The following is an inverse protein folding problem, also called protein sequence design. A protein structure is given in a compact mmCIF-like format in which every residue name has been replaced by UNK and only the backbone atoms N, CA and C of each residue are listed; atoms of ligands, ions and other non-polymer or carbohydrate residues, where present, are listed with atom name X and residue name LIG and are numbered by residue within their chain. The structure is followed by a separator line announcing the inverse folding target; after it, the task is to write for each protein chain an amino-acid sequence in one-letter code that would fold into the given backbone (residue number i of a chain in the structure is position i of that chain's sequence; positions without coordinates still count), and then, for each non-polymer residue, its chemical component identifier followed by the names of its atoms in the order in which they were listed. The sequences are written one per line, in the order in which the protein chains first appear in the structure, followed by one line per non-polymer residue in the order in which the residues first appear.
data_IF_681816565932
#
_entry.id   IF_681816565932
#
_cell.length_a   1.000
_cell.length_b   1.000
_cell.length_c   1.000
_cell.angle_alpha   90.00
_cell.angle_beta   90.00
_cell.angle_gamma   90.00
#
_symmetry.space_group_name_H-M   'P 1'
#
loop_
_entity.id
_entity.type
_entity.pdbx_description
1 polymer ?
#
# COMPACT_ATOMS: atom_id res chain seq x y z
N UNK A 1 49.43 -2.02 -4.48
CA UNK A 1 48.44 -1.11 -3.64
C UNK A 1 47.25 -0.51 -4.88
N UNK A 2 48.26 0.36 -5.85
CA UNK A 2 46.78 1.23 -6.74
C UNK A 2 46.03 0.07 -7.35
N UNK A 3 46.20 -1.07 -7.58
CA UNK A 3 45.19 -2.17 -8.38
C UNK A 3 43.99 -2.70 -8.12
N UNK A 4 44.06 -2.36 -6.39
CA UNK A 4 43.16 -2.68 -5.35
C UNK A 4 42.17 -1.92 -4.97
N UNK A 5 42.51 -0.67 -5.11
CA UNK A 5 41.81 0.63 -5.04
C UNK A 5 41.01 0.39 -6.34
N UNK A 6 41.16 0.29 -7.44
CA UNK A 6 40.38 0.31 -8.24
C UNK A 6 39.30 -0.66 -8.48
N UNK A 7 39.76 -2.08 -8.13
CA UNK A 7 38.59 -3.08 -7.97
C UNK A 7 37.52 -2.77 -7.48
N UNK A 8 38.04 -2.16 -5.95
CA UNK A 8 37.04 -1.94 -4.72
C UNK A 8 36.12 -0.53 -4.93
N UNK A 9 36.95 0.46 -6.03
CA UNK A 9 36.29 1.66 -6.44
C UNK A 9 35.07 1.28 -7.54
N UNK A 10 35.29 0.23 -8.22
CA UNK A 10 34.35 -0.60 -9.45
C UNK A 10 33.06 -1.28 -8.26
N UNK A 11 33.86 -2.07 -7.28
CA UNK A 11 32.52 -2.44 -6.98
C UNK A 11 31.15 -1.67 -5.66
N UNK A 12 32.25 -0.81 -5.17
CA UNK A 12 31.05 0.15 -5.11
C UNK A 12 29.96 0.73 -6.13
N UNK A 13 30.52 0.95 -7.18
CA UNK A 13 29.92 2.07 -8.30
C UNK A 13 28.93 1.08 -8.75
N UNK A 14 29.26 -0.59 -8.70
CA UNK A 14 28.46 -1.28 -9.27
C UNK A 14 27.27 -1.50 -8.02
N UNK A 15 27.00 -1.21 -6.93
CA UNK A 15 26.50 -1.38 -5.94
C UNK A 15 24.81 -0.45 -5.98
N UNK A 16 25.44 0.52 -6.30
CA UNK A 16 24.50 1.82 -6.46
C UNK A 16 23.28 1.65 -7.58
N UNK A 17 23.41 0.65 -8.95
CA UNK A 17 22.99 1.11 -9.74
C UNK A 17 21.17 -0.19 -9.69
N UNK A 18 20.70 -0.87 -8.41
CA UNK A 18 20.07 -1.54 -8.72
C UNK A 18 19.05 -1.14 -7.96
N UNK A 19 18.79 0.35 -7.39
CA UNK A 19 17.78 0.94 -6.97
C UNK A 19 17.01 2.15 -7.56
N UNK A 20 17.35 2.18 -8.76
CA UNK A 20 16.80 3.05 -9.30
C UNK A 20 15.99 2.69 -10.28
N UNK A 21 15.63 1.91 -10.63
CA UNK A 21 14.68 1.03 -11.67
C UNK A 21 13.44 1.01 -11.60
N UNK A 22 13.05 -0.17 -10.57
CA UNK A 22 11.49 -0.08 -9.90
C UNK A 22 10.83 1.29 -9.69
N UNK A 23 11.20 2.48 -9.22
CA UNK A 23 10.92 3.65 -8.61
C UNK A 23 10.22 4.71 -9.80
N UNK A 24 11.55 4.81 -11.17
CA UNK A 24 10.95 5.61 -12.29
C UNK A 24 10.02 4.63 -13.13
N UNK A 25 9.90 3.35 -13.43
CA UNK A 25 8.51 2.56 -13.82
C UNK A 25 7.63 3.06 -13.53
N UNK A 26 7.83 2.83 -12.20
CA UNK A 26 5.99 3.13 -11.28
C UNK A 26 5.88 4.65 -11.42
N UNK A 27 6.69 5.24 -11.50
CA UNK A 27 6.33 6.88 -12.14
C UNK A 27 5.45 6.93 -13.03
N UNK A 28 6.42 6.26 -14.15
CA UNK A 28 5.73 6.43 -15.82
C UNK A 28 4.65 6.19 -15.83
N UNK A 29 4.41 4.52 -15.23
CA UNK A 29 2.94 4.05 -15.59
C UNK A 29 1.95 4.48 -14.42
N UNK A 30 2.12 5.46 -13.25
CA UNK A 30 1.21 5.77 -12.92
C UNK A 30 0.56 7.63 -13.90
N UNK A 31 -1.07 7.16 -14.10
CA UNK A 31 -1.45 8.53 -14.49
C UNK A 31 -1.06 10.05 -14.00
N UNK A 32 -1.48 10.08 -12.50
CA UNK A 32 -0.71 10.80 -12.05
C UNK A 32 0.45 11.73 -11.78
N UNK A 33 0.33 12.98 -12.29
CA UNK A 33 1.62 13.82 -12.42
C UNK A 33 2.31 13.97 -11.22
N UNK A 34 3.51 13.37 -11.55
CA UNK A 34 4.75 13.80 -10.58
C UNK A 34 4.54 14.75 -9.28
N UNK A 35 4.17 15.53 -9.37
CA UNK A 35 4.14 16.51 -7.76
C UNK A 35 2.94 16.06 -7.70
N UNK A 36 2.04 15.34 -7.90
CA UNK A 36 0.60 15.17 -7.04
C UNK A 36 0.91 13.48 -6.65
N UNK A 37 1.82 12.44 -7.13
CA UNK A 37 2.32 11.56 -6.36
C UNK A 37 3.61 12.02 -5.06
N UNK A 38 3.98 12.54 -5.27
CA UNK A 38 5.21 13.19 -4.47
C UNK A 38 4.21 14.39 -3.43
N UNK A 39 3.05 14.58 -3.52
CA UNK A 39 1.99 14.75 -2.20
C UNK A 39 1.82 13.67 -1.77
N UNK A 40 1.09 12.84 -2.26
CA UNK A 40 0.43 12.05 -1.76
C UNK A 40 1.38 10.91 -0.41
N UNK A 41 2.58 10.88 -1.05
CA UNK A 41 3.81 10.16 -0.75
C UNK A 41 3.92 11.12 0.67
N UNK A 42 4.15 12.25 0.17
CA UNK A 42 4.22 13.28 1.62
C UNK A 42 2.96 13.04 3.00
N UNK A 43 2.39 13.34 2.24
CA UNK A 43 0.72 12.77 3.33
C UNK A 43 0.94 11.46 3.79
N UNK A 44 0.93 10.57 3.40
CA UNK A 44 1.24 9.25 3.81
C UNK A 44 2.47 8.85 4.57
N UNK A 45 3.70 9.46 4.64
CA UNK A 45 5.13 9.64 5.43
C UNK A 45 4.00 10.60 6.85
N UNK A 46 3.82 11.37 6.61
CA UNK A 46 3.45 13.08 7.92
C UNK A 46 2.14 11.76 8.40
N UNK A 47 1.13 10.98 7.67
CA UNK A 47 0.59 10.56 8.78
C UNK A 47 1.22 8.99 9.53
N UNK A 48 1.98 8.42 8.73
CA UNK A 48 2.53 7.28 9.08
C UNK A 48 3.18 7.73 10.63
N UNK A 49 4.16 8.95 10.64
CA UNK A 49 5.24 9.53 11.86
C UNK A 49 3.96 10.03 12.80
N UNK A 50 3.06 10.72 12.71
CA UNK A 50 1.90 11.07 13.57
C UNK A 50 1.26 9.85 14.16
N UNK A 51 1.26 8.59 13.49
CA UNK A 51 0.72 7.38 14.41
C UNK A 51 1.73 6.89 15.08
N UNK A 52 2.81 6.51 14.88
CA UNK A 52 3.73 6.40 15.22
C UNK A 52 4.26 6.82 16.58
N UNK A 53 4.06 7.88 16.38
CA UNK A 53 4.30 8.94 17.60
C UNK A 53 3.21 8.91 18.57
N UNK A 54 2.47 8.44 18.07
CA UNK A 54 1.08 8.09 19.20
C UNK A 54 1.16 6.55 20.27
N UNK A 55 1.20 7.34 21.49
CA UNK A 55 0.93 6.22 22.33
C UNK A 55 -0.46 5.21 22.19
N UNK A 56 -1.32 5.86 21.94
CA UNK A 56 -2.40 5.56 21.51
C UNK A 56 -3.12 4.73 20.71
N UNK A 57 -1.91 4.48 19.37
CA UNK A 57 -2.07 3.89 18.14
C UNK A 57 -1.05 3.22 18.26
N UNK A 58 -1.06 1.36 17.86
CA UNK A 58 0.39 1.01 17.23
C UNK A 58 0.22 1.15 15.57
N UNK A 59 1.64 1.65 15.58
CA UNK A 59 2.34 1.60 14.09
C UNK A 59 1.97 0.63 13.14
N UNK A 60 2.30 -0.90 13.42
CA UNK A 60 2.22 -1.64 12.59
C UNK A 60 0.99 -2.45 12.57
N UNK A 61 -0.39 -1.72 13.01
CA UNK A 61 -1.98 -2.43 12.94
C UNK A 61 -2.28 -1.40 11.92
N UNK A 62 -1.91 -0.36 11.46
CA UNK A 62 -2.54 0.43 10.11
C UNK A 62 -1.45 0.83 9.23
N UNK A 63 -1.89 0.52 8.10
CA UNK A 63 -1.24 1.06 6.76
C UNK A 63 -2.05 2.03 5.97
N UNK A 64 -1.09 3.20 5.75
CA UNK A 64 -1.63 4.44 5.29
C UNK A 64 -1.64 4.41 3.49
N UNK A 65 -2.71 5.04 2.89
CA UNK A 65 -2.44 5.18 1.31
C UNK A 65 -3.23 6.32 0.95
N UNK A 66 -2.22 7.18 0.11
CA UNK A 66 -2.94 8.42 -0.11
C UNK A 66 -3.13 8.33 -1.83
N UNK A 67 -4.05 8.81 -1.99
CA UNK A 67 -4.32 9.17 -4.40
C UNK A 67 -5.31 9.90 -4.14
N UNK A 68 -4.40 11.35 -4.51
CA UNK A 68 -5.25 12.32 -5.15
C UNK A 68 -5.39 13.32 -3.56
N UNK A 69 -5.00 13.28 -2.11
CA UNK A 69 -5.20 13.16 -0.81
C UNK A 69 -6.59 12.90 -0.32
N UNK A 70 -6.75 11.67 -1.25
CA UNK A 70 -7.77 10.88 -0.75
C UNK A 70 -6.91 9.63 0.40
N UNK A 71 -6.92 9.92 1.61
CA UNK A 71 -6.17 8.71 2.49
C UNK A 71 -7.05 7.27 2.44
N UNK A 72 -6.84 6.58 2.74
CA UNK A 72 -6.67 4.99 3.11
C UNK A 72 -6.18 4.74 4.16
N UNK A 73 -6.84 4.46 5.18
CA UNK A 73 -6.60 3.75 6.82
C UNK A 73 -6.59 2.46 7.13
N UNK A 74 -5.58 1.38 6.76
CA UNK A 74 -6.14 0.09 6.75
C UNK A 74 -5.71 -0.55 7.51
N UNK A 75 -6.53 -1.80 8.72
CA UNK A 75 -5.58 -2.41 9.57
C UNK A 75 -6.38 -3.24 10.59
N UNK A 76 -5.89 -3.09 12.11
CA UNK A 76 -6.59 -3.89 12.97
C UNK A 76 -6.33 -3.01 14.05
N UNK A 77 -7.60 -2.96 15.34
CA UNK A 77 -7.37 -2.56 16.19
C UNK A 77 -7.55 -3.29 17.36
N UNK A 78 -6.93 -2.84 18.84
CA UNK A 78 -7.13 -3.54 19.96
C UNK A 78 -8.73 -3.45 20.67
N UNK A 79 -8.62 -1.94 20.75
CA UNK A 79 -9.76 -1.35 21.27
C UNK A 79 -10.23 0.16 20.37
N UNK A 80 -11.00 0.13 20.43
CA UNK A 80 -12.38 0.80 19.39
C UNK A 80 -12.14 2.06 19.40
N UNK A 81 -11.47 2.86 20.28
CA UNK A 81 -10.91 4.27 20.21
C UNK A 81 -9.89 4.30 19.60
N UNK A 82 -8.69 3.53 19.44
CA UNK A 82 -7.53 3.72 18.20
C UNK A 82 -7.99 4.19 17.08
N UNK A 83 -9.21 3.30 16.90
CA UNK A 83 -9.91 4.16 15.26
C UNK A 83 -10.25 5.63 14.89
N UNK A 84 -11.09 6.27 16.07
CA UNK A 84 -10.94 7.64 16.18
C UNK A 84 -9.98 7.96 16.40
N UNK A 85 -9.04 7.65 17.10
CA UNK A 85 -7.64 8.31 17.53
C UNK A 85 -6.52 8.28 16.01
N UNK A 86 -6.34 7.39 15.50
CA UNK A 86 -6.06 7.64 13.73
C UNK A 86 -6.73 7.88 12.86
N UNK A 87 -7.62 8.29 12.63
CA UNK A 87 -8.75 9.35 11.88
C UNK A 87 -8.73 10.42 12.39
N UNK A 88 -8.70 10.99 13.58
CA UNK A 88 -7.78 12.48 14.16
C UNK A 88 -6.88 12.74 13.73
N UNK A 89 -5.93 12.32 13.98
CA UNK A 89 -4.26 12.24 14.01
C UNK A 89 -4.23 12.22 12.36
N UNK A 90 -4.78 11.23 11.67
CA UNK A 90 -4.77 11.72 9.83
C UNK A 90 -5.62 13.29 9.29
N UNK A 91 -6.46 13.89 10.23
CA UNK A 91 -7.61 14.97 9.67
C UNK A 91 -6.29 16.07 10.18
N UNK A 92 -5.39 15.94 10.59
CA UNK A 92 -4.84 16.76 10.92
C UNK A 92 -3.47 17.35 9.71
N UNK A 93 -3.31 16.37 9.18
CA UNK A 93 -1.95 16.34 8.38
C UNK A 93 -2.62 17.27 6.91
N UNK A 94 -1.87 18.44 6.31
CA UNK A 94 -2.29 19.30 5.12
C UNK A 94 -2.03 18.44 3.80
N UNK A 95 -3.02 18.63 3.35
CA UNK A 95 -3.55 18.20 1.99
C UNK A 95 -4.45 17.01 1.93
N UNK A 96 -4.62 16.23 3.24
CA UNK A 96 -5.94 15.64 3.29
C UNK A 96 -7.23 16.02 2.69
N UNK A 97 -8.01 15.30 1.67
CA UNK A 97 -9.40 15.91 1.19
C UNK A 97 -9.76 15.32 1.77
N UNK A 98 -10.18 13.70 2.27
CA UNK A 98 -10.78 12.61 2.69
C UNK A 98 -10.39 11.29 3.39
N UNK A 99 -10.85 10.79 4.37
CA UNK A 99 -10.70 9.51 4.92
C UNK A 99 -11.15 8.39 4.96
N UNK A 100 -10.78 7.18 4.16
CA UNK A 100 -11.62 5.91 4.26
C UNK A 100 -10.70 5.18 5.20
N UNK A 101 -11.78 4.37 5.62
CA UNK A 101 -11.07 3.65 7.15
C UNK A 101 -12.03 1.94 6.75
N UNK A 102 -10.63 0.96 6.78
CA UNK A 102 -11.24 -0.44 6.49
C UNK A 102 -10.23 -1.13 7.92
N UNK A 103 -11.02 -1.05 9.07
CA UNK A 103 -10.66 -1.65 10.17
C UNK A 103 -11.54 -2.56 10.79
N UNK A 104 -10.57 -4.01 10.93
CA UNK A 104 -11.18 -5.08 11.85
C UNK A 104 -10.88 -4.87 13.03
N UNK A 105 -11.42 -5.25 14.26
CA UNK A 105 -11.23 -5.56 15.79
C UNK A 105 -9.83 -7.00 15.70
N UNK A 106 -8.81 -6.88 16.40
CA UNK A 106 -7.96 -8.14 16.44
C UNK A 106 -8.79 -9.25 16.68
N UNK A 107 -8.19 -10.81 16.67
CA UNK A 107 -8.96 -11.80 17.07
C UNK A 107 -8.22 -12.87 17.65
N UNK A 108 -7.80 -12.89 19.07
CA UNK A 108 -7.23 -14.17 19.06
C UNK A 108 -7.32 -15.36 18.59
N UNK A 109 -6.68 -16.33 18.58
CA UNK A 109 -7.06 -17.57 17.52
C UNK A 109 -7.10 -17.40 16.34
N UNK A 110 -7.09 -16.52 15.71
CA UNK A 110 -7.07 -16.28 14.11
C UNK A 110 -6.50 -17.39 13.37
N UNK A 111 -6.46 -17.78 12.61
CA UNK A 111 -5.84 -19.09 11.84
C UNK A 111 -5.00 -17.80 10.85
N UNK A 112 -5.55 -16.89 9.92
CA UNK A 112 -4.70 -16.01 9.31
C UNK A 112 -4.05 -14.95 10.40
N UNK A 113 -2.39 -14.98 10.02
CA UNK A 113 -1.65 -14.18 11.34
C UNK A 113 -0.67 -13.40 9.83
N UNK A 114 0.15 -12.74 10.06
CA UNK A 114 0.97 -11.63 9.22
C UNK A 114 1.58 -12.08 8.30
N UNK A 115 1.90 -13.89 8.55
CA UNK A 115 2.47 -14.43 7.04
C UNK A 115 2.01 -14.51 6.30
N UNK A 116 0.31 -15.14 6.62
CA UNK A 116 -0.73 -15.78 5.97
C UNK A 116 -1.01 -13.99 5.23
N UNK A 117 -0.72 -13.02 5.62
CA UNK A 117 -1.54 -11.81 4.84
C UNK A 117 -0.61 -11.42 3.83
N UNK A 118 0.43 -11.37 4.70
CA UNK A 118 1.26 -11.03 3.16
C UNK A 118 1.89 -12.25 2.01
N UNK A 119 1.48 -13.58 2.26
CA UNK A 119 1.30 -14.29 1.09
C UNK A 119 0.18 -14.08 0.17
N UNK A 120 -0.82 -14.07 0.80
CA UNK A 120 -2.01 -13.54 -0.30
C UNK A 120 -1.81 -11.96 -0.66
N UNK A 121 -1.49 -11.48 -0.04
CA UNK A 121 -1.20 -10.06 -0.88
C UNK A 121 -0.02 -10.00 -1.93
N UNK A 122 0.92 -10.74 -1.79
CA UNK A 122 1.70 -10.92 -2.86
C UNK A 122 1.09 -12.34 -3.94
N UNK A 123 0.44 -13.09 -4.02
CA UNK A 123 -0.67 -14.17 -4.50
C UNK A 123 -1.39 -13.16 -5.35
N UNK A 124 -2.39 -12.30 -4.81
CA UNK A 124 -2.99 -11.47 -5.11
C UNK A 124 -2.25 -10.62 -6.90
N UNK A 125 -1.16 -10.03 -6.12
CA UNK A 125 -0.72 -8.65 -6.92
C UNK A 125 0.28 -9.90 -8.14
N UNK A 126 0.80 -10.93 -7.96
CA UNK A 126 0.84 -11.67 -9.05
C UNK A 126 -0.11 -11.82 -9.83
N UNK A 127 -1.15 -12.32 -9.73
CA UNK A 127 -2.50 -12.34 -10.51
C UNK A 127 -3.11 -11.57 -11.32
N UNK A 128 -2.52 -9.69 -10.12
CA UNK A 128 -2.91 -8.47 -11.33
C UNK A 128 -2.23 -8.25 -12.64
N UNK A 129 -0.63 -9.02 -12.04
CA UNK A 129 0.62 -8.15 -13.23
C UNK A 129 0.15 -9.30 -13.78
N UNK A 130 -0.32 -10.40 -13.89
CA UNK A 130 0.09 -11.29 -15.39
C UNK A 130 -1.21 -10.84 -16.28
N UNK A 131 -2.13 -9.77 -15.66
CA UNK A 131 -3.73 -9.78 -16.60
C UNK A 131 -2.90 -7.83 -17.23
N UNK A 132 -2.25 -7.87 -18.40
CA UNK A 132 -2.32 -7.16 -19.53
C UNK A 132 -3.29 -5.86 -19.26
N UNK A 133 -4.37 -6.22 -18.97
CA UNK A 133 -5.72 -5.59 -19.63
C UNK A 133 -5.94 -4.65 -18.08
N UNK A 134 -5.03 -4.78 -17.04
CA UNK A 134 -5.22 -3.83 -15.26
C UNK A 134 -3.60 -3.60 -15.36
N UNK A 135 -4.35 -2.00 -14.99
CA UNK A 135 -3.08 -1.14 -14.83
C UNK A 135 -2.44 -1.71 -13.20
N UNK A 136 -1.75 -2.62 -13.08
CA UNK A 136 -1.46 -3.22 -11.86
C UNK A 136 -0.40 -2.31 -10.94
N UNK A 137 -0.08 -1.78 -11.90
CA UNK A 137 1.55 -0.77 -10.84
C UNK A 137 0.43 0.10 -9.90
N UNK A 138 -0.69 0.68 -10.40
CA UNK A 138 -1.51 1.64 -9.83
C UNK A 138 -2.30 1.16 -8.71
N UNK A 139 -2.55 0.00 -8.55
CA UNK A 139 -2.99 -0.88 -7.71
C UNK A 139 -2.11 -1.05 -6.58
N UNK A 140 -2.67 -0.97 -4.78
CA UNK A 140 -1.95 -1.09 -3.94
C UNK A 140 -3.23 -2.36 -3.49
N UNK A 141 -2.35 -3.31 -3.34
CA UNK A 141 -2.76 -4.74 -2.16
C UNK A 141 -2.41 -4.62 -1.31
N UNK A 142 -3.10 -4.75 0.04
CA UNK A 142 -3.42 -4.97 1.63
C UNK A 142 -4.40 -6.21 1.84
N UNK A 143 -3.80 -7.10 2.76
CA UNK A 143 -4.50 -8.29 3.55
C UNK A 143 -4.72 -7.80 4.65
N UNK A 144 -5.80 -8.01 5.43
CA UNK A 144 -6.00 -8.08 6.48
C UNK A 144 -6.91 -9.35 7.50
N UNK A 145 -6.94 -10.20 8.14
CA UNK A 145 -7.20 -11.02 8.14
C UNK A 145 -7.72 -11.97 7.03
N UNK A 146 -6.59 -11.79 6.04
CA UNK A 146 -7.15 -12.56 4.97
C UNK A 146 -8.22 -12.27 4.04
N UNK A 147 -8.73 -11.06 5.07
CA UNK A 147 -9.41 -10.08 3.72
C UNK A 147 -8.30 -9.27 2.65
N UNK A 148 -8.82 -9.03 1.85
CA UNK A 148 -8.14 -8.56 0.53
C UNK A 148 -8.63 -6.70 0.71
N UNK A 149 -8.21 -5.94 0.42
CA UNK A 149 -8.34 -4.53 0.17
C UNK A 149 -7.41 -4.43 -1.13
N UNK A 150 -8.14 -3.78 -2.24
CA UNK A 150 -7.62 -3.74 -3.18
C UNK A 150 -8.09 -1.48 -3.02
N UNK A 151 -6.71 -1.12 -3.36
CA UNK A 151 -6.74 0.50 -3.19
C UNK A 151 -5.92 1.18 -4.18
N UNK A 152 -6.38 2.36 -4.88
CA UNK A 152 -5.82 2.41 -6.41
C UNK A 152 -6.72 3.19 -7.42
N UNK A 153 -6.04 3.84 -8.62
CA UNK A 153 -6.49 5.02 -9.54
C UNK A 153 -6.76 3.74 -11.07
N UNK A 154 -7.38 2.78 -11.51
CA UNK A 154 -7.59 2.58 -12.99
C UNK A 154 -8.00 3.20 -13.75
N UNK A 155 -7.66 2.86 -15.10
CA UNK A 155 -8.22 3.30 -15.81
C UNK A 155 -9.97 3.10 -16.43
N UNK A 156 -10.67 2.28 -16.06
CA UNK A 156 -11.86 1.73 -16.46
C UNK A 156 -12.60 0.76 -15.32
N UNK A 157 -13.79 1.05 -15.11
CA UNK A 157 -14.55 0.07 -14.43
C UNK A 157 -14.14 -1.56 -14.42
N UNK A 158 -14.34 -1.46 -15.97
CA UNK A 158 -13.30 -3.21 -16.12
C UNK A 158 -12.82 -3.72 -15.73
N UNK A 159 -10.93 -2.70 -15.55
CA UNK A 159 -10.19 -2.64 -14.73
C UNK A 159 -10.59 -3.15 -13.21
N UNK A 160 -11.55 -2.68 -12.91
CA UNK A 160 -11.89 -2.70 -10.97
C UNK A 160 -12.75 -4.56 -10.99
N UNK A 161 -13.27 -4.48 -12.29
CA UNK A 161 -14.03 -5.84 -12.08
C UNK A 161 -13.10 -7.01 -12.38
N UNK A 162 -12.12 -6.85 -12.98
CA UNK A 162 -11.48 -7.97 -13.51
C UNK A 162 -10.10 -7.85 -11.51
N UNK A 163 -9.99 -6.81 -11.57
CA UNK A 163 -8.89 -6.81 -9.91
C UNK A 163 -9.57 -7.54 -8.74
N UNK A 164 -10.90 -7.05 -8.78
CA UNK A 164 -11.87 -7.86 -7.67
C UNK A 164 -12.05 -9.13 -8.19
N UNK A 165 -11.99 -9.52 -9.24
CA UNK A 165 -12.34 -11.18 -9.77
C UNK A 165 -10.75 -11.97 -9.62
N UNK A 166 -10.17 -11.31 -9.91
CA UNK A 166 -8.48 -12.34 -9.78
C UNK A 166 -8.12 -11.91 -8.30
N UNK A 167 -8.47 -10.91 -7.53
CA UNK A 167 -8.01 -10.93 -5.97
C UNK A 167 -9.11 -12.34 -5.55
N UNK A 168 -10.51 -12.51 -5.55
CA UNK A 168 -11.46 -13.41 -5.45
C UNK A 168 -11.08 -14.79 -5.38
N UNK A 169 -9.98 -14.76 -6.80
CA UNK A 169 -9.79 -16.20 -7.16
C UNK A 169 -8.31 -16.85 -6.47
N UNK A 170 -7.77 -16.03 -5.71
CA UNK A 170 -6.64 -16.99 -5.12
C UNK A 170 -7.68 -17.24 -3.28
N UNK A 171 -6.89 -18.42 -3.48
CA UNK A 171 -7.22 -19.34 -2.12
C UNK A 171 -6.68 -19.15 -1.05
N UNK A 172 -7.68 -19.28 -0.11
CA UNK A 172 -7.34 -18.29 1.21
C UNK A 172 -7.72 -17.18 1.40
N UNK A 173 -8.19 -16.28 0.84
CA UNK A 173 -9.27 -15.01 0.56
C UNK A 173 -10.35 -15.19 1.18
N UNK A 174 -10.58 -14.32 2.04
CA UNK A 174 -11.99 -14.43 3.03
C UNK A 174 -12.69 -13.52 2.40
N UNK A 175 -12.48 -12.75 1.76
CA UNK A 175 -13.26 -11.07 1.06
C UNK A 175 -12.23 -10.64 0.62
N UNK A 176 -13.08 -9.57 -0.28
CA UNK A 176 -12.46 -8.96 -1.11
C UNK A 176 -13.08 -7.52 -1.07
N UNK A 177 -12.53 -6.52 -0.40
CA UNK A 177 -12.95 -4.71 -0.37
C UNK A 177 -12.33 -3.85 -1.10
N UNK A 178 -13.04 -3.30 -2.46
CA UNK A 178 -12.28 -2.76 -2.93
C UNK A 178 -12.79 -1.05 -3.35
N UNK A 179 -11.87 -0.14 -3.20
CA UNK A 179 -11.87 0.99 -3.10
C UNK A 179 -10.95 1.54 -4.48
N UNK A 180 -10.54 1.04 -5.16
CA UNK A 180 -10.50 1.48 -6.93
C UNK A 180 -11.34 1.91 -6.94
N UNK A 181 -10.73 3.33 -8.09
CA UNK A 181 -11.72 4.34 -8.76
C UNK A 181 -10.90 4.50 -9.53
N UNK A 182 -12.12 5.08 -10.85
CA UNK A 182 -11.48 5.73 -12.42
C UNK A 182 -11.06 6.82 -11.86
N UNK A 183 -9.91 7.32 -12.87
CA UNK A 183 -9.38 8.26 -12.97
C UNK A 183 -10.24 9.60 -13.41
#
# INVERSE_FOLDING_TARGET
MKRIYKLIFCVIVMGFLDSGCGTAYKVVMDQRNVKTQAQDEKIELTIRKKLADSDQVKLFDISTYCFNGNVYLVGEYDVSSQKGDAVKLAKQVEGVKSITQYFLPKKAGDHCGTSDNIELAVKVTANLVKDKGISSTNIKVKSVQCNIVLLGLVGSKKQITKAVAHAKSVIGVRSVKSYLKVF
#
